data_IF_981018806407
#
_entry.id   IF_981018806407
#
_cell.length_a   1.000
_cell.length_b   1.000
_cell.length_c   1.000
_cell.angle_alpha   90.00
_cell.angle_beta   90.00
_cell.angle_gamma   90.00
#
_symmetry.space_group_name_H-M   'P 1'
#
loop_
_entity.id
_entity.type
_entity.pdbx_description
1 polymer ?
#
# COMPACT_ATOMS: atom_id res chain seq x y z
N UNK A 1 -15.66 13.66 -9.02
CA UNK A 1 -14.03 14.87 -7.99
C UNK A 1 -13.05 14.15 -8.61
N UNK A 2 -12.65 15.30 -8.99
CA UNK A 2 -11.11 15.00 -9.45
C UNK A 2 -10.04 14.18 -8.45
N UNK A 3 -9.69 12.91 -8.83
CA UNK A 3 -8.60 12.58 -7.84
C UNK A 3 -7.42 13.15 -7.95
N UNK A 4 -6.61 13.12 -6.62
CA UNK A 4 -5.07 13.76 -6.61
C UNK A 4 -4.07 12.84 -5.99
N UNK A 5 -2.61 13.24 -6.92
CA UNK A 5 -1.81 12.23 -6.51
C UNK A 5 -0.92 13.51 -5.56
N UNK A 6 0.17 12.64 -4.63
CA UNK A 6 1.15 13.39 -4.12
C UNK A 6 2.48 12.98 -4.16
N UNK A 7 3.39 14.28 -5.19
CA UNK A 7 4.14 13.90 -5.88
C UNK A 7 5.51 14.49 -4.62
N UNK A 8 6.68 13.61 -5.33
CA UNK A 8 7.96 14.03 -4.30
C UNK A 8 8.48 15.57 -3.58
N UNK A 9 7.92 16.24 -4.53
CA UNK A 9 8.08 17.51 -3.97
C UNK A 9 7.10 18.38 -3.14
N UNK A 10 6.23 17.20 -2.69
CA UNK A 10 5.07 17.75 -2.20
C UNK A 10 3.84 18.53 -3.17
N UNK A 11 3.59 18.13 -4.01
CA UNK A 11 2.78 18.79 -4.89
C UNK A 11 1.52 18.07 -5.24
N UNK A 12 0.63 18.43 -5.57
CA UNK A 12 -0.79 17.43 -5.71
C UNK A 12 -1.34 18.23 -6.98
N UNK A 13 -0.56 16.94 -7.70
CA UNK A 13 -1.30 17.16 -9.50
C UNK A 13 -2.90 16.53 -9.48
N UNK A 14 -3.82 16.97 -10.43
CA UNK A 14 -5.01 16.34 -10.02
C UNK A 14 -4.99 15.07 -11.28
N UNK A 15 -4.95 14.38 -11.19
CA UNK A 15 -5.41 12.98 -11.55
C UNK A 15 -6.13 13.27 -13.02
N UNK A 16 -5.27 13.24 -14.24
CA UNK A 16 -5.84 13.23 -15.41
C UNK A 16 -7.02 12.34 -15.79
N UNK A 17 -8.66 12.38 -15.69
CA UNK A 17 -9.27 11.69 -15.96
C UNK A 17 -9.18 10.62 -16.91
N UNK A 18 -8.11 10.89 -17.91
CA UNK A 18 -7.49 9.77 -19.41
C UNK A 18 -6.48 9.50 -18.89
N UNK A 19 -6.13 7.98 -18.64
CA UNK A 19 -4.92 7.83 -18.70
C UNK A 19 -3.79 8.63 -19.65
N UNK A 20 -2.74 9.51 -18.95
CA UNK A 20 -2.08 10.09 -20.39
C UNK A 20 -1.78 9.30 -21.15
N UNK A 21 -1.91 9.93 -22.12
CA UNK A 21 -1.97 9.43 -23.61
C UNK A 21 -0.94 10.09 -23.96
N UNK A 22 0.47 9.32 -23.83
CA UNK A 22 1.07 9.94 -24.67
C UNK A 22 1.59 11.24 -24.05
N UNK A 23 2.91 11.36 -23.16
CA UNK A 23 4.05 11.22 -23.68
C UNK A 23 4.68 10.52 -23.51
N UNK A 24 5.12 10.31 -25.53
CA UNK A 24 6.22 9.14 -26.03
C UNK A 24 7.00 7.98 -25.23
N UNK A 25 6.76 6.95 -24.66
CA UNK A 25 7.33 6.09 -24.31
C UNK A 25 7.78 5.74 -25.44
N UNK A 26 7.66 6.14 -26.26
CA UNK A 26 8.59 6.04 -27.98
C UNK A 26 10.60 7.12 -27.67
N UNK A 27 10.65 7.80 -26.55
CA UNK A 27 11.71 8.03 -26.63
C UNK A 27 12.55 7.39 -25.60
N UNK A 28 12.16 6.43 -24.59
CA UNK A 28 13.05 5.54 -24.22
C UNK A 28 13.50 4.90 -24.93
N UNK A 29 15.01 4.94 -25.02
CA UNK A 29 15.70 3.84 -25.91
C UNK A 29 15.71 2.01 -25.72
N UNK A 30 14.21 1.67 -25.94
CA UNK A 30 13.91 0.79 -25.25
C UNK A 30 14.15 -0.53 -25.85
N UNK A 31 14.55 -0.65 -27.29
CA UNK A 31 14.54 -1.49 -28.25
C UNK A 31 15.88 -2.24 -28.10
N UNK A 32 16.92 -1.80 -27.77
CA UNK A 32 18.18 -2.63 -28.17
C UNK A 32 19.06 -2.12 -26.60
N UNK A 33 19.32 -1.57 -26.11
CA UNK A 33 20.08 -1.17 -25.09
C UNK A 33 19.67 -2.25 -23.88
N UNK A 34 18.47 -2.36 -23.53
CA UNK A 34 17.72 -3.23 -22.98
C UNK A 34 18.07 -4.77 -23.27
N UNK A 35 17.99 -4.84 -24.28
CA UNK A 35 17.76 -6.26 -25.21
C UNK A 35 19.92 -6.51 -24.85
N UNK A 36 20.51 -5.79 -25.15
CA UNK A 36 21.85 -6.10 -24.96
C UNK A 36 22.31 -6.30 -23.69
N UNK A 37 21.99 -5.43 -22.57
CA UNK A 37 21.89 -5.98 -21.40
C UNK A 37 21.50 -7.00 -20.55
N UNK A 38 20.04 -7.49 -21.45
CA UNK A 38 19.60 -9.10 -21.08
C UNK A 38 20.40 -10.15 -22.02
N UNK A 39 20.98 -9.65 -22.57
CA UNK A 39 21.25 -11.00 -23.99
C UNK A 39 22.74 -11.75 -22.85
N UNK A 40 23.28 -11.28 -22.69
CA UNK A 40 24.58 -11.85 -21.54
C UNK A 40 25.73 -10.95 -20.68
N UNK A 41 24.84 -10.56 -19.66
CA UNK A 41 26.11 -9.80 -18.53
C UNK A 41 26.40 -10.92 -17.65
N UNK A 42 27.63 -11.16 -17.00
CA UNK A 42 27.54 -12.10 -15.61
C UNK A 42 26.52 -11.54 -14.54
N UNK A 43 26.39 -12.25 -13.62
CA UNK A 43 25.05 -12.42 -12.91
C UNK A 43 24.90 -10.75 -11.70
N UNK A 44 26.09 -9.83 -11.77
CA UNK A 44 26.57 -8.66 -11.05
C UNK A 44 25.98 -7.39 -12.47
N UNK A 45 26.51 -7.52 -13.65
CA UNK A 45 26.08 -6.25 -14.17
C UNK A 45 24.79 -6.60 -14.57
N UNK A 46 23.92 -7.34 -15.04
CA UNK A 46 22.58 -7.66 -14.83
C UNK A 46 21.72 -7.33 -13.97
N UNK A 47 22.22 -7.65 -12.64
CA UNK A 47 21.47 -6.96 -11.49
C UNK A 47 21.93 -5.49 -11.52
N UNK A 48 22.80 -5.17 -11.46
CA UNK A 48 23.12 -3.42 -11.60
C UNK A 48 21.91 -2.66 -12.85
N UNK A 49 22.21 -3.14 -14.09
CA UNK A 49 21.40 -3.06 -14.62
C UNK A 49 20.14 -2.89 -14.66
N UNK A 50 19.52 -3.99 -14.05
CA UNK A 50 17.92 -4.57 -14.27
C UNK A 50 17.56 -3.52 -12.82
N UNK A 51 18.07 -3.19 -11.81
CA UNK A 51 18.49 -2.16 -10.64
C UNK A 51 18.12 -0.71 -11.56
N UNK A 52 19.10 0.14 -12.40
CA UNK A 52 18.74 1.23 -12.88
C UNK A 52 17.22 1.10 -13.61
N UNK A 53 17.02 0.41 -14.56
CA UNK A 53 15.73 0.27 -15.35
C UNK A 53 14.33 0.03 -14.50
N UNK A 54 14.41 -0.78 -12.90
CA UNK A 54 13.40 -1.56 -12.53
C UNK A 54 12.61 -0.50 -11.46
N UNK A 55 13.88 0.57 -10.76
CA UNK A 55 14.21 0.93 -9.27
C UNK A 55 13.47 2.77 -9.82
N UNK A 56 12.44 3.04 -9.78
CA UNK A 56 12.13 4.72 -9.68
C UNK A 56 12.21 5.01 -8.11
N UNK A 57 13.86 5.68 -8.16
CA UNK A 57 14.31 5.80 -7.04
C UNK A 57 13.65 7.32 -6.47
N UNK A 58 12.84 8.03 -7.29
CA UNK A 58 12.55 9.16 -6.55
C UNK A 58 10.60 9.28 -6.85
N UNK A 59 9.86 8.18 -7.59
CA UNK A 59 9.02 8.19 -7.58
C UNK A 59 8.34 6.82 -6.82
N UNK A 60 6.96 6.91 -6.15
CA UNK A 60 6.37 5.21 -6.21
C UNK A 60 5.74 5.21 -7.11
N UNK A 61 5.53 3.44 -7.52
CA UNK A 61 4.43 3.33 -8.00
C UNK A 61 3.40 2.98 -7.39
N UNK A 62 1.97 3.72 -8.15
CA UNK A 62 1.17 3.43 -7.85
C UNK A 62 0.06 2.90 -8.88
N UNK A 63 -0.25 1.92 -7.92
CA UNK A 63 -0.96 0.90 -8.63
C UNK A 63 -2.92 0.87 -9.10
N UNK A 64 -2.97 2.43 -8.73
CA UNK A 64 -4.29 2.61 -9.67
C UNK A 64 -3.67 3.09 -11.22
N UNK A 65 -2.26 3.50 -11.40
CA UNK A 65 -1.94 3.92 -12.68
C UNK A 65 -0.69 2.65 -13.43
N UNK A 66 -0.47 1.53 -12.89
CA UNK A 66 0.31 0.69 -13.01
C UNK A 66 0.15 -0.09 -14.38
N UNK A 67 0.59 0.23 -15.35
CA UNK A 67 0.70 -0.97 -16.56
C UNK A 67 2.26 -1.73 -16.25
N UNK A 68 2.99 -1.20 -15.34
CA UNK A 68 4.47 -1.47 -15.71
C UNK A 68 4.66 -2.70 -15.18
N UNK A 69 4.16 -3.30 -14.57
CA UNK A 69 4.82 -5.39 -14.25
C UNK A 69 4.53 -6.10 -15.82
N UNK A 70 3.39 -5.69 -16.57
CA UNK A 70 2.88 -6.62 -17.39
C UNK A 70 4.39 -5.91 -18.83
N UNK A 71 4.33 -4.93 -18.59
CA UNK A 71 5.58 -4.53 -19.91
C UNK A 71 6.74 -4.96 -19.52
N UNK A 72 7.33 -5.19 -18.00
CA UNK A 72 8.72 -5.87 -17.65
C UNK A 72 8.67 -7.40 -17.94
N UNK A 73 7.47 -8.03 -17.65
CA UNK A 73 7.67 -9.38 -18.30
C UNK A 73 7.54 -9.43 -19.87
N UNK A 74 6.80 -8.53 -20.40
CA UNK A 74 6.68 -8.86 -21.91
C UNK A 74 8.41 -8.55 -22.81
N UNK A 75 9.22 -7.64 -22.16
CA UNK A 75 10.22 -7.02 -22.11
C UNK A 75 11.41 -8.07 -21.58
N UNK A 76 11.55 -8.78 -20.61
CA UNK A 76 12.16 -9.73 -20.11
C UNK A 76 11.48 -11.04 -20.96
N UNK A 77 10.93 -11.85 -20.93
CA UNK A 77 10.39 -13.18 -21.59
C UNK A 77 9.25 -12.66 -22.53
N UNK A 78 9.60 -12.40 -24.11
CA UNK A 78 8.68 -11.60 -25.24
C UNK A 78 7.58 -13.29 -25.62
N UNK A 79 7.86 -14.24 -25.04
CA UNK A 79 6.93 -15.24 -25.63
C UNK A 79 5.43 -15.76 -25.42
N UNK A 80 4.52 -16.14 -25.73
CA UNK A 80 3.29 -16.22 -25.86
C UNK A 80 3.67 -18.44 -25.72
N UNK A 81 4.47 -18.14 -23.70
CA UNK A 81 3.87 -19.62 -24.08
C UNK A 81 2.84 -20.52 -23.85
N UNK A 82 2.09 -21.10 -24.87
CA UNK A 82 1.19 -22.17 -25.09
C UNK A 82 2.36 -23.52 -25.14
N UNK A 83 2.60 -23.58 -23.92
CA UNK A 83 3.08 -24.87 -23.67
C UNK A 83 2.13 -25.85 -23.63
N UNK A 84 1.85 -26.79 -24.53
CA UNK A 84 1.23 -28.09 -24.18
C UNK A 84 1.53 -29.17 -22.53
N UNK A 85 0.22 -28.95 -22.13
CA UNK A 85 0.96 -30.14 -20.97
C UNK A 85 1.25 -31.60 -20.57
N UNK A 86 2.75 -31.15 -21.12
CA UNK A 86 3.24 -32.46 -21.18
C UNK A 86 4.81 -32.03 -21.72
N UNK A 87 5.19 -30.85 -21.87
CA UNK A 87 6.35 -30.69 -22.16
C UNK A 87 7.74 -30.51 -21.02
N UNK A 88 9.03 -31.16 -21.12
CA UNK A 88 10.30 -30.20 -19.61
C UNK A 88 10.50 -29.34 -20.72
N UNK A 89 10.59 -27.97 -19.30
CA UNK A 89 11.22 -27.10 -19.48
C UNK A 89 12.38 -27.09 -20.36
N UNK A 90 12.76 -26.09 -21.24
CA UNK A 90 13.88 -25.47 -21.77
C UNK A 90 14.84 -25.11 -21.40
N UNK A 91 16.17 -25.27 -21.01
CA UNK A 91 16.71 -24.21 -20.76
C UNK A 91 16.61 -22.89 -20.45
N UNK A 92 16.18 -22.72 -22.07
CA UNK A 92 16.06 -21.19 -22.24
C UNK A 92 14.70 -20.78 -21.66
N UNK A 93 13.44 -21.52 -21.08
CA UNK A 93 12.31 -21.27 -20.31
C UNK A 93 13.05 -21.24 -18.79
N UNK A 94 13.80 -22.23 -18.31
CA UNK A 94 14.57 -21.85 -16.87
C UNK A 94 15.58 -20.45 -16.62
N UNK A 95 16.05 -20.13 -17.81
CA UNK A 95 16.70 -19.17 -18.01
C UNK A 95 15.96 -18.12 -17.93
N UNK A 96 15.14 -17.68 -18.26
CA UNK A 96 13.89 -16.69 -18.73
C UNK A 96 13.14 -16.67 -17.40
N UNK A 97 12.58 -17.75 -16.50
CA UNK A 97 12.35 -17.75 -15.35
C UNK A 97 12.97 -17.47 -14.27
N UNK A 98 14.26 -17.59 -13.85
CA UNK A 98 15.32 -17.18 -13.31
C UNK A 98 15.38 -15.71 -13.41
N UNK A 99 15.91 -15.02 -14.59
CA UNK A 99 15.80 -13.54 -14.81
C UNK A 99 14.58 -12.58 -14.39
N UNK A 100 13.49 -13.30 -14.92
CA UNK A 100 12.01 -13.41 -14.44
C UNK A 100 11.78 -13.04 -12.99
N UNK A 101 12.44 -14.11 -11.77
CA UNK A 101 12.50 -13.98 -10.62
C UNK A 101 13.45 -12.83 -10.06
N UNK A 102 14.80 -12.37 -10.88
CA UNK A 102 15.85 -11.47 -10.46
C UNK A 102 14.85 -10.28 -10.41
N UNK A 103 14.16 -9.81 -11.64
CA UNK A 103 13.66 -8.82 -12.10
C UNK A 103 12.57 -8.48 -10.85
N UNK A 104 11.68 -9.13 -10.70
CA UNK A 104 10.85 -9.06 -9.38
C UNK A 104 11.43 -9.01 -8.45
N UNK A 105 11.95 -9.64 -7.72
CA UNK A 105 13.08 -9.24 -6.41
C UNK A 105 13.37 -7.62 -6.40
N UNK A 106 13.91 -7.82 -7.31
CA UNK A 106 14.54 -6.05 -7.44
C UNK A 106 13.36 -4.91 -7.63
N UNK A 107 12.70 -5.50 -8.55
CA UNK A 107 11.39 -4.23 -8.58
C UNK A 107 10.50 -4.23 -7.69
N UNK A 108 10.03 -5.39 -7.10
CA UNK A 108 9.38 -5.68 -5.80
C UNK A 108 9.73 -4.91 -4.22
N UNK A 109 11.02 -5.11 -4.17
CA UNK A 109 12.15 -4.73 -2.78
C UNK A 109 12.65 -3.38 -2.76
N UNK A 110 13.02 -3.19 -3.94
CA UNK A 110 13.54 -1.36 -4.45
C UNK A 110 12.54 -0.28 -4.50
N UNK A 111 11.64 -0.95 -5.00
CA UNK A 111 10.64 0.26 -5.09
C UNK A 111 9.67 0.76 -3.99
N UNK A 112 8.79 1.85 -3.85
CA UNK A 112 7.61 2.48 -2.75
C UNK A 112 6.69 2.27 -3.78
N UNK A 113 5.59 1.57 -3.17
CA UNK A 113 4.54 0.99 -3.87
C UNK A 113 3.33 1.75 -2.96
N UNK A 114 2.21 2.51 -3.88
CA UNK A 114 0.86 2.89 -3.14
C UNK A 114 0.11 2.90 -3.80
N UNK A 115 -0.78 1.89 -3.00
CA UNK A 115 -1.86 1.13 -3.39
C UNK A 115 -3.10 1.45 -2.46
N UNK A 116 -4.39 1.84 -3.49
CA UNK A 116 -5.65 1.89 -2.93
C UNK A 116 -5.99 0.68 -1.99
N UNK A 117 -6.87 0.67 -0.80
CA UNK A 117 -7.25 -0.19 -0.54
C UNK A 117 -8.03 -1.44 -0.97
N UNK A 118 -8.92 -0.85 -2.01
CA UNK A 118 -9.73 -1.47 -2.95
C UNK A 118 -9.20 -2.07 -3.88
N UNK A 119 -7.84 -2.08 -4.22
CA UNK A 119 -7.08 -2.75 -5.09
C UNK A 119 -5.72 -3.58 -4.29
N UNK A 120 -5.81 -3.71 -3.27
CA UNK A 120 -4.77 -4.40 -2.25
C UNK A 120 -4.72 -6.02 -2.25
N UNK A 121 -5.23 -6.72 -2.18
CA UNK A 121 -5.54 -8.05 -2.66
C UNK A 121 -5.35 -8.50 -3.80
N UNK A 122 -5.83 -7.11 -5.19
CA UNK A 122 -5.14 -7.83 -6.45
C UNK A 122 -3.74 -7.47 -6.90
N UNK A 123 -3.21 -6.10 -5.56
CA UNK A 123 -1.59 -6.29 -6.11
C UNK A 123 -1.11 -7.20 -5.14
N UNK A 124 -1.12 -7.92 -4.04
CA UNK A 124 -0.66 -8.65 -3.07
C UNK A 124 -0.98 -10.06 -3.71
N UNK A 125 -2.03 -11.08 -4.12
CA UNK A 125 -2.38 -12.01 -4.52
C UNK A 125 -2.05 -12.34 -6.28
N UNK A 126 -2.00 -11.32 -6.94
CA UNK A 126 -1.69 -11.61 -8.64
C UNK A 126 -3.25 -12.63 -8.88
N UNK A 127 -4.41 -12.07 -8.26
CA UNK A 127 -5.87 -13.04 -8.44
C UNK A 127 -5.52 -13.67 -9.92
N UNK A 128 -5.18 -12.47 -10.92
CA UNK A 128 -5.51 -13.13 -12.49
C UNK A 128 -4.31 -14.14 -13.15
N UNK A 129 -3.39 -14.44 -12.27
CA UNK A 129 -1.91 -15.64 -12.65
C UNK A 129 -1.65 -13.79 -13.64
N UNK A 130 -1.88 -13.23 -13.98
CA UNK A 130 -1.09 -12.15 -14.99
C UNK A 130 0.18 -11.84 -14.70
N UNK A 131 0.85 -11.86 -13.72
CA UNK A 131 2.07 -11.78 -13.29
C UNK A 131 3.34 -12.90 -13.23
N UNK A 132 2.73 -14.06 -13.10
CA UNK A 132 3.16 -15.56 -12.86
C UNK A 132 4.34 -15.41 -12.53
N UNK A 133 4.55 -14.73 -10.97
CA UNK A 133 6.04 -14.85 -10.21
C UNK A 133 5.47 -15.93 -9.10
N UNK A 134 6.54 -16.91 -9.39
CA UNK A 134 6.41 -18.13 -8.67
C UNK A 134 6.56 -17.30 -7.26
N UNK A 135 5.93 -17.43 -6.28
CA UNK A 135 5.80 -16.41 -4.64
C UNK A 135 5.48 -15.33 -4.63
N UNK A 136 4.54 -15.13 -3.95
CA UNK A 136 3.87 -14.33 -3.53
C UNK A 136 4.22 -12.76 -3.46
N UNK A 137 4.11 -12.12 -4.12
CA UNK A 137 4.43 -10.51 -4.14
C UNK A 137 4.63 -10.14 -2.51
N UNK A 138 3.85 -10.07 -1.67
CA UNK A 138 3.64 -10.12 -0.13
C UNK A 138 4.97 -10.78 0.40
N UNK A 139 5.95 -11.29 -0.46
CA UNK A 139 7.32 -11.52 0.33
C UNK A 139 8.29 -11.02 -0.01
N UNK A 140 8.16 -10.09 -1.56
CA UNK A 140 9.37 -9.30 -2.15
C UNK A 140 9.31 -7.31 -1.49
N UNK A 141 7.63 -7.28 -1.22
CA UNK A 141 7.71 -6.01 -0.92
C UNK A 141 8.20 -6.12 0.59
N UNK A 142 9.22 -3.83 0.11
CA UNK A 142 9.57 -3.99 1.30
C UNK A 142 9.20 -2.15 1.78
N UNK A 143 8.35 -1.76 0.82
CA UNK A 143 8.04 -0.22 1.45
C UNK A 143 6.65 0.19 0.45
N UNK A 144 5.33 -0.17 1.73
CA UNK A 144 3.83 -0.07 1.18
C UNK A 144 3.66 0.68 1.85
N UNK A 145 2.30 1.33 0.97
CA UNK A 145 1.68 2.90 1.31
C UNK A 145 0.19 2.42 1.01
N UNK A 146 -0.22 2.38 2.09
CA UNK A 146 -2.45 1.98 1.41
C UNK A 146 -3.01 3.04 1.82
N UNK A 147 -3.51 3.12 0.63
CA UNK A 147 -4.65 4.67 0.56
C UNK A 147 -6.05 4.21 0.72
N UNK A 148 -6.70 4.62 1.99
CA UNK A 148 -8.25 4.74 2.65
C UNK A 148 -8.45 6.01 2.23
N UNK A 149 -9.66 6.01 1.18
CA UNK A 149 -10.55 7.50 0.58
C UNK A 149 -11.85 7.96 1.91
N UNK A 150 -12.05 8.64 2.21
CA UNK A 150 -13.01 8.98 3.29
C UNK A 150 -14.41 9.92 2.71
N UNK A 151 -13.81 9.12 1.24
CA UNK A 151 -15.21 9.98 0.31
C UNK A 151 -16.18 10.54 0.64
N UNK A 152 -17.07 11.86 0.75
CA UNK A 152 -18.38 12.11 1.38
C UNK A 152 -19.15 11.12 1.60
N UNK A 153 -19.00 9.93 2.21
CA UNK A 153 -20.25 9.08 3.00
C UNK A 153 -20.29 9.51 3.67
N UNK A 154 -21.98 9.60 3.75
CA UNK A 154 -22.56 10.04 5.12
C UNK A 154 -22.94 8.86 5.99
N UNK A 155 -22.96 7.26 5.48
CA UNK A 155 -22.67 6.41 6.02
C UNK A 155 -21.58 5.65 5.58
N UNK A 156 -20.93 4.66 6.00
CA UNK A 156 -20.46 3.25 6.16
C UNK A 156 -20.82 2.61 6.33
N UNK A 157 -21.52 1.76 4.72
CA UNK A 157 -22.10 0.37 5.40
C UNK A 157 -21.78 -0.72 6.59
N UNK A 158 -21.94 -1.49 6.74
CA UNK A 158 -21.29 -2.77 7.81
C UNK A 158 -20.27 -3.51 6.31
N UNK A 159 -21.23 -3.85 5.77
CA UNK A 159 -20.28 -4.82 4.82
C UNK A 159 -19.00 -3.98 3.80
N UNK A 160 -18.88 -2.57 3.69
CA UNK A 160 -18.05 -2.11 3.11
C UNK A 160 -17.12 -1.96 4.13
N UNK A 161 -17.31 -1.75 5.52
CA UNK A 161 -16.25 -1.71 6.62
C UNK A 161 -15.71 -3.09 7.02
N UNK A 162 -16.40 -4.23 6.54
CA UNK A 162 -16.02 -5.16 6.98
C UNK A 162 -14.73 -5.88 5.76
N UNK A 163 -15.13 -5.41 3.99
CA UNK A 163 -14.37 -5.36 2.91
C UNK A 163 -13.27 -4.79 3.65
N UNK A 164 -12.56 -3.37 3.99
CA UNK A 164 -12.13 -2.68 4.42
C UNK A 164 -10.94 -3.09 5.94
N UNK A 165 -11.73 -4.20 6.23
CA UNK A 165 -11.33 -4.84 7.79
C UNK A 165 -10.05 -5.95 7.03
N UNK A 166 -11.09 -6.60 5.92
CA UNK A 166 -10.77 -7.92 5.64
C UNK A 166 -9.62 -7.86 4.32
N UNK A 167 -9.57 -6.68 3.93
CA UNK A 167 -8.13 -6.23 2.94
C UNK A 167 -7.23 -5.70 3.92
N UNK A 168 -7.32 -5.16 4.93
CA UNK A 168 -6.26 -4.66 5.74
C UNK A 168 -5.43 -6.08 6.19
N UNK A 169 -6.26 -7.01 6.76
CA UNK A 169 -5.91 -8.73 7.25
C UNK A 169 -4.48 -9.13 6.22
N UNK A 170 -4.81 -8.86 4.65
CA UNK A 170 -3.64 -8.97 3.83
C UNK A 170 -2.13 -8.57 4.59
N UNK A 171 -2.41 -7.50 4.88
CA UNK A 171 -1.03 -7.07 5.18
C UNK A 171 -0.13 -7.45 6.54
N UNK A 172 -0.70 -8.89 6.96
CA UNK A 172 -0.07 -9.42 8.11
C UNK A 172 0.92 -10.79 7.25
N UNK A 173 0.11 -11.08 6.11
CA UNK A 173 1.14 -11.58 5.38
C UNK A 173 3.04 -11.50 4.45
N UNK A 174 2.33 -9.95 4.83
CA UNK A 174 3.65 -9.37 4.52
C UNK A 174 4.82 -9.28 5.22
N UNK A 175 5.55 -10.21 5.89
CA UNK A 175 6.50 -10.45 6.68
C UNK A 175 7.97 -9.65 6.39
N UNK A 176 8.35 -9.04 5.14
CA UNK A 176 9.56 -8.35 4.78
C UNK A 176 9.00 -6.96 4.67
N UNK A 177 8.41 -6.48 4.53
CA UNK A 177 8.01 -5.04 4.96
C UNK A 177 8.87 -4.15 5.88
N UNK A 178 9.81 -3.37 5.29
CA UNK A 178 10.51 -2.48 6.26
C UNK A 178 9.45 -1.05 6.57
N UNK A 179 8.78 -0.91 5.92
CA UNK A 179 8.24 0.35 5.72
C UNK A 179 6.68 -0.01 5.58
N UNK A 180 5.22 0.34 6.59
CA UNK A 180 4.05 0.14 6.19
C UNK A 180 3.24 1.37 6.64
N UNK A 181 2.89 2.34 5.64
CA UNK A 181 2.06 3.46 5.41
C UNK A 181 0.46 2.87 5.80
N UNK A 182 -0.36 3.61 6.20
CA UNK A 182 -1.53 3.58 5.88
C UNK A 182 -1.85 5.45 6.00
N UNK A 183 -2.24 5.81 5.06
CA UNK A 183 -2.82 6.98 4.85
C UNK A 183 -4.63 7.07 4.68
N UNK A 184 -4.98 8.12 5.07
CA UNK A 184 -6.37 8.56 5.66
C UNK A 184 -6.58 9.16 5.10
N UNK A 185 -7.54 9.69 3.66
CA UNK A 185 -7.20 10.69 2.80
C UNK A 185 -8.98 11.31 2.68
N UNK A 186 -8.67 12.74 2.84
CA UNK A 186 -10.02 13.51 2.91
C UNK A 186 -9.89 14.94 3.35
N UNK A 187 -11.06 15.48 2.94
CA UNK A 187 -11.48 16.74 3.92
C UNK A 187 -11.57 16.47 5.15
N UNK A 188 -11.79 17.99 5.94
CA UNK A 188 -11.93 17.59 7.25
C UNK A 188 -10.79 18.32 8.55
N UNK A 189 -10.71 18.15 9.39
CA UNK A 189 -9.75 18.38 10.47
C UNK A 189 -8.71 17.34 10.51
N UNK A 190 -7.26 17.97 10.65
CA UNK A 190 -6.26 17.30 9.97
C UNK A 190 -5.24 16.67 11.34
N UNK A 191 -6.51 16.83 12.95
CA UNK A 191 -6.56 16.11 14.06
C UNK A 191 -7.33 14.20 13.95
N UNK A 192 -8.04 14.29 12.59
CA UNK A 192 -8.56 13.27 12.26
C UNK A 192 -10.42 13.27 13.32
N UNK A 193 -10.64 14.58 13.52
CA UNK A 193 -11.94 14.76 14.49
C UNK A 193 -12.99 14.92 13.69
N UNK A 194 -13.03 14.89 12.42
CA UNK A 194 -14.21 14.76 11.38
C UNK A 194 -14.87 13.29 11.42
N UNK A 195 -16.03 13.43 11.59
CA UNK A 195 -17.16 12.22 11.55
C UNK A 195 -16.32 11.45 10.27
N UNK A 196 -16.23 11.79 9.33
CA UNK A 196 -16.22 10.49 8.24
C UNK A 196 -14.42 9.59 8.36
N UNK A 197 -13.40 10.62 9.11
CA UNK A 197 -12.55 10.44 9.37
C UNK A 197 -12.15 9.36 10.59
N UNK A 198 -13.07 9.43 11.59
CA UNK A 198 -13.33 9.05 12.62
C UNK A 198 -13.82 7.59 12.59
N UNK A 199 -15.02 7.44 11.39
CA UNK A 199 -15.72 6.36 11.17
C UNK A 199 -14.78 5.35 10.40
N UNK A 200 -13.65 5.63 9.63
CA UNK A 200 -12.91 4.94 9.22
C UNK A 200 -11.87 4.14 10.31
N UNK A 201 -10.80 5.21 11.40
CA UNK A 201 -10.68 5.12 12.54
C UNK A 201 -11.51 3.51 13.27
N UNK A 202 -12.47 4.16 13.39
CA UNK A 202 -13.41 3.37 13.82
C UNK A 202 -13.53 1.80 13.62
N UNK A 203 -13.47 1.88 12.16
CA UNK A 203 -13.39 0.32 11.62
C UNK A 203 -12.32 0.08 11.60
N UNK A 204 -11.51 0.37 11.59
CA UNK A 204 -9.79 -0.38 10.57
C UNK A 204 -9.13 -0.26 12.50
N UNK A 205 -9.67 0.08 13.21
CA UNK A 205 -9.04 -0.01 14.78
C UNK A 205 -8.59 -1.09 15.38
N UNK A 206 -9.74 -2.36 15.24
CA UNK A 206 -9.39 -3.64 15.41
C UNK A 206 -8.03 -4.49 14.56
N UNK A 207 -8.07 -4.15 13.66
CA UNK A 207 -6.65 -4.52 12.38
C UNK A 207 -5.41 -4.00 12.81
N UNK A 208 -6.08 -2.92 12.56
CA UNK A 208 -4.18 -1.82 12.72
C UNK A 208 -3.85 -2.04 14.07
N UNK A 209 -4.96 -2.16 15.15
CA UNK A 209 -4.08 -2.87 17.06
C UNK A 209 -3.19 -3.89 16.47
N UNK A 210 -3.61 -4.87 15.68
CA UNK A 210 -2.95 -6.41 14.93
C UNK A 210 -1.48 -5.89 14.13
N UNK A 211 -1.63 -4.98 13.24
CA UNK A 211 -1.03 -4.37 12.50
C UNK A 211 0.48 -4.29 13.17
N UNK A 212 -0.23 -2.59 13.79
CA UNK A 212 0.42 -2.69 15.49
C UNK A 212 1.97 -3.12 16.01
N UNK A 213 0.91 -3.96 16.51
CA UNK A 213 2.02 -5.40 17.42
C UNK A 213 2.65 -6.54 16.11
N UNK A 214 2.38 -6.08 15.06
CA UNK A 214 3.69 -6.75 13.96
C UNK A 214 4.46 -6.01 13.65
N UNK A 215 4.56 -5.04 13.26
CA UNK A 215 5.23 -3.83 12.60
C UNK A 215 5.48 -2.91 13.06
N UNK A 216 5.29 -2.66 14.64
CA UNK A 216 5.59 -1.82 15.82
C UNK A 216 6.28 -0.50 15.43
N UNK A 217 7.49 -0.08 15.10
CA UNK A 217 7.87 1.29 14.60
C UNK A 217 8.16 1.61 13.00
N UNK A 218 7.73 0.17 11.96
CA UNK A 218 7.86 0.16 10.69
C UNK A 218 6.31 0.62 10.36
N UNK A 219 5.69 0.59 11.29
CA UNK A 219 3.76 1.30 10.71
C UNK A 219 3.88 2.71 11.18
N UNK A 220 3.35 3.38 10.09
CA UNK A 220 2.60 4.79 10.40
C UNK A 220 1.37 4.73 9.71
N UNK A 221 0.57 5.67 10.39
CA UNK A 221 -0.84 6.06 9.98
C UNK A 221 -1.23 7.87 9.95
N UNK A 222 -1.01 7.95 8.61
CA UNK A 222 -1.35 9.33 8.50
C UNK A 222 -2.97 9.89 8.03
N UNK A 223 -3.55 11.12 8.60
CA UNK A 223 -4.58 12.40 7.56
C UNK A 223 -4.00 12.96 7.06
N UNK A 224 -4.45 12.47 5.63
CA UNK A 224 -3.95 13.11 4.13
C UNK A 224 -5.26 14.18 3.84
N UNK A 225 -5.02 15.49 3.86
CA UNK A 225 -5.71 16.30 3.12
C UNK A 225 -5.44 16.31 1.50
N UNK A 226 -7.30 16.93 0.76
CA UNK A 226 -6.97 17.28 -0.61
C UNK A 226 -5.82 17.87 -1.13
N UNK A 227 -5.36 18.83 -0.50
CA UNK A 227 -4.26 19.45 -1.04
C UNK A 227 -2.93 18.83 -0.23
N UNK A 228 -3.30 17.79 0.58
CA UNK A 228 -2.03 16.85 1.13
C UNK A 228 -1.33 17.68 1.99
N UNK A 229 -1.73 18.46 3.15
CA UNK A 229 -1.06 18.30 3.85
C UNK A 229 -1.09 16.78 4.85
N UNK A 230 -0.43 16.40 5.41
CA UNK A 230 -0.36 15.41 6.12
C UNK A 230 -0.55 15.43 7.90
N UNK A 231 -0.76 14.87 8.16
CA UNK A 231 -0.64 14.36 10.14
C UNK A 231 -0.57 13.25 10.38
N UNK A 232 0.68 13.18 10.95
CA UNK A 232 0.74 11.85 11.76
C UNK A 232 -0.12 11.41 13.08
N UNK A 233 -0.64 10.23 13.23
CA UNK A 233 -2.05 10.16 14.14
C UNK A 233 -1.83 8.35 14.00
N UNK A 234 -0.56 7.92 13.88
CA UNK A 234 -0.14 6.36 14.72
C UNK A 234 -0.16 6.33 16.46
N UNK A 235 -0.12 7.79 16.80
CA UNK A 235 -0.50 8.28 18.17
C UNK A 235 -1.83 7.56 18.92
N UNK A 236 -2.72 7.76 17.85
CA UNK A 236 -3.90 7.26 18.57
C UNK A 236 -4.29 5.72 19.16
N UNK A 237 -3.15 5.10 18.20
CA UNK A 237 -3.20 3.63 18.96
C UNK A 237 -2.33 3.38 19.88
N UNK A 238 -1.43 4.05 20.45
CA UNK A 238 -0.52 3.97 22.03
C UNK A 238 -1.69 4.78 23.26
N UNK A 239 -2.30 3.69 23.74
CA UNK A 239 -3.08 4.05 24.99
C UNK A 239 -2.07 3.80 26.12
N UNK A 240 -0.76 4.32 26.33
CA UNK A 240 0.49 3.94 27.56
C UNK A 240 0.18 4.71 28.63
N UNK A 241 0.01 5.49 28.47
CA UNK A 241 -0.26 6.40 29.90
C UNK A 241 -1.54 7.15 30.31
N UNK A 242 -2.42 6.46 31.40
CA UNK A 242 -3.38 6.71 32.08
C UNK A 242 -3.67 7.94 32.18
N UNK A 243 -2.98 8.93 31.88
CA UNK A 243 -3.14 10.66 31.60
C UNK A 243 -4.25 10.70 30.67
N UNK A 244 -3.98 9.86 29.32
CA UNK A 244 -5.29 10.68 28.30
C UNK A 244 -6.34 10.02 29.35
N UNK A 245 -7.13 8.56 29.59
CA UNK A 245 -8.19 8.50 30.37
C UNK A 245 -8.50 9.40 31.89
N UNK A 246 -7.46 9.61 32.30
CA UNK A 246 -7.73 10.45 33.48
C UNK A 246 -8.51 12.23 33.38
N UNK A 247 -7.61 12.46 32.12
CA UNK A 247 -8.17 13.41 31.68
C UNK A 247 -9.37 13.34 30.78
N UNK A 248 -9.88 12.90 30.21
CA UNK A 248 -11.10 11.98 29.79
C UNK A 248 -11.92 12.10 30.42
N UNK A 249 -11.97 11.34 31.49
CA UNK A 249 -12.73 11.18 32.58
C UNK A 249 -13.21 12.42 33.45
N UNK A 250 -11.84 13.25 33.58
CA UNK A 250 -12.45 14.99 33.99
C UNK A 250 -12.86 15.73 32.95
N UNK A 251 -12.92 15.60 32.02
CA UNK A 251 -13.51 16.65 31.00
C UNK A 251 -12.44 17.00 30.72
N UNK A 252 -11.28 17.25 30.73
CA UNK A 252 -10.25 18.14 30.83
C UNK A 252 -8.84 17.62 29.38
N UNK A 253 -9.69 16.62 28.77
CA UNK A 253 -8.86 16.05 27.70
C UNK A 253 -8.83 16.80 26.38
N UNK A 254 -7.35 16.86 25.63
CA UNK A 254 -7.39 17.44 24.38
C UNK A 254 -8.29 16.63 22.85
N UNK A 255 -8.16 17.21 22.03
CA UNK A 255 -8.57 16.01 21.36
C UNK A 255 -7.72 15.06 20.35
N UNK A 256 -6.39 14.84 20.64
CA UNK A 256 -5.73 13.44 20.64
C UNK A 256 -6.05 12.98 21.97
N UNK A 257 -5.86 13.41 22.93
CA UNK A 257 -6.27 12.48 23.88
C UNK A 257 -7.68 11.78 23.70
N UNK A 258 -8.47 12.45 23.24
CA UNK A 258 -10.11 11.94 23.15
C UNK A 258 -9.78 10.77 22.64
N UNK A 259 -9.45 11.03 21.16
CA UNK A 259 -8.98 10.41 20.15
C UNK A 259 -8.52 8.86 20.32
N UNK A 260 -7.20 8.91 21.28
CA UNK A 260 -6.75 7.90 21.67
C UNK A 260 -7.49 7.17 22.56
N UNK A 261 -8.63 7.30 23.67
CA UNK A 261 -9.24 7.33 24.19
C UNK A 261 -10.64 6.21 23.60
N UNK A 262 -11.23 6.94 22.21
CA UNK A 262 -12.21 6.31 21.36
C UNK A 262 -11.36 5.31 20.55
N UNK A 263 -10.47 5.48 20.39
CA UNK A 263 -9.58 4.38 18.92
C UNK A 263 -9.40 3.35 20.02
N UNK A 264 -8.52 3.44 21.68
CA UNK A 264 -8.27 2.14 22.36
C UNK A 264 -9.77 1.15 22.35
N UNK A 265 -11.25 2.30 22.63
CA UNK A 265 -12.47 1.37 23.15
C UNK A 265 -12.71 0.85 21.87
N UNK A 266 -12.96 1.20 20.42
CA UNK A 266 -12.71 0.53 19.39
C UNK A 266 -12.34 -0.64 19.07
N UNK A 267 -10.78 -0.64 19.23
CA UNK A 267 -9.93 -1.61 19.12
C UNK A 267 -9.82 -2.60 20.27
N UNK A 268 -10.89 -2.45 21.44
CA UNK A 268 -11.16 -3.38 22.06
C UNK A 268 -12.53 -3.88 22.69
N UNK A 269 -13.40 -4.30 21.56
CA UNK A 269 -14.80 -4.46 21.37
C UNK A 269 -15.46 -5.47 22.66
N UNK A 270 -14.50 -6.24 23.71
CA UNK A 270 -15.01 -6.68 24.78
C UNK A 270 -14.56 -5.64 25.68
N UNK A 271 -14.62 -4.82 25.81
CA UNK A 271 -14.65 -3.66 26.86
C UNK A 271 -15.75 -2.54 26.36
N UNK A 272 -16.30 -3.18 25.57
CA UNK A 272 -17.77 -1.88 25.21
C UNK A 272 -18.59 -2.21 26.65
N UNK A 273 -18.89 -3.84 27.08
CA UNK A 273 -19.95 -4.07 28.32
C UNK A 273 -19.36 -3.57 29.38
N UNK A 274 -18.42 -3.14 29.83
CA UNK A 274 -17.89 -2.56 30.99
C UNK A 274 -18.16 -0.94 31.46
N UNK A 275 -18.41 0.01 30.37
CA UNK A 275 -18.94 1.11 30.92
C UNK A 275 -19.92 1.84 30.20
N UNK A 276 -20.87 0.75 29.42
CA UNK A 276 -22.75 1.23 29.10
C UNK A 276 -23.61 1.53 30.56
N UNK A 277 -22.50 1.25 31.55
CA UNK A 277 -23.50 1.76 32.86
C UNK A 277 -23.30 2.93 33.81
N UNK A 278 -21.91 3.24 32.60
CA UNK A 278 -21.59 4.53 33.69
C UNK A 278 -21.84 5.96 32.67
N UNK A 279 -22.73 6.29 31.36
CA UNK A 279 -23.11 7.15 30.90
C UNK A 279 -24.56 7.29 30.32
N UNK A 280 -25.01 7.68 31.56
CA UNK A 280 -26.89 8.21 31.25
C UNK A 280 -26.73 9.35 32.25
#
# INVERSE_FOLDING_TARGET
MPVYIKTPDNRWIPYPMTPATGSSLKDATFGNYTKTVLANPDGVERGTALRQWLVQPTRPIIHDAAVYWTYIQTAIAPSPFAQDPGDSPSADDETSNQQLKEAADIYYSNNQFIVRLELLDNFLYDTNGAMRIPGLVVSLIRDLTVVITTGGLDKISEKEGEEMVKQLQYLFGCKNLEKLAIEICGGGDMAGTDWSTQEIIRIIAPVVKGLKSQFNTRLSISKVSPDGASRNITQYWSLSDGTAKSSFDSCTATSDQIMRVQTYRWANPKQRSLLSGALF
#
